data_IF_961533074097
#
_entry.id   IF_961533074097
#
_cell.length_a   1.000
_cell.length_b   1.000
_cell.length_c   1.000
_cell.angle_alpha   90.00
_cell.angle_beta   90.00
_cell.angle_gamma   90.00
#
_symmetry.space_group_name_H-M   'P 1'
#
loop_
_entity.id
_entity.type
_entity.pdbx_description
1 polymer ?
#
# COMPACT_ATOMS: atom_id res chain seq x y z
N UNK A 1 3.51 4.90 -9.66
CA UNK A 1 3.84 4.68 -8.22
C UNK A 1 5.27 5.03 -7.46
N UNK A 2 5.95 4.37 -7.77
CA UNK A 2 7.37 5.02 -7.23
C UNK A 2 7.97 6.52 -7.52
N UNK A 3 8.03 7.12 -8.76
CA UNK A 3 8.24 8.35 -9.15
C UNK A 3 7.10 9.23 -8.20
N UNK A 4 6.32 8.61 -8.48
CA UNK A 4 5.00 9.55 -7.64
C UNK A 4 5.66 9.69 -6.04
N UNK A 5 5.90 9.16 -5.04
CA UNK A 5 5.99 8.86 -4.35
C UNK A 5 7.69 9.75 -3.99
N UNK A 6 8.32 9.45 -4.98
CA UNK A 6 9.83 10.64 -4.78
C UNK A 6 9.66 11.94 -5.18
N UNK A 7 8.46 12.43 -5.55
CA UNK A 7 8.10 13.51 -6.32
C UNK A 7 7.74 14.19 -4.82
N UNK A 8 6.70 13.11 -3.88
CA UNK A 8 6.28 13.65 -2.74
C UNK A 8 7.71 13.86 -1.23
N UNK A 9 8.33 13.55 -1.76
CA UNK A 9 9.95 13.93 -0.86
C UNK A 9 10.44 12.26 -0.07
N UNK A 10 9.91 11.17 -0.85
CA UNK A 10 9.91 9.85 -0.49
C UNK A 10 11.68 9.27 -0.88
N UNK A 11 12.68 9.43 0.23
CA UNK A 11 13.96 8.81 0.35
C UNK A 11 13.69 7.48 0.85
N UNK A 12 12.87 7.37 1.65
CA UNK A 12 12.98 5.75 2.23
C UNK A 12 11.20 5.11 2.33
N UNK A 13 11.26 3.13 2.37
CA UNK A 13 10.14 3.42 2.31
C UNK A 13 9.88 2.00 3.67
N UNK A 14 9.18 1.56 4.14
CA UNK A 14 8.95 0.74 5.28
C UNK A 14 7.88 -0.12 4.99
N UNK A 15 7.93 -0.89 5.40
CA UNK A 15 6.25 -2.02 5.04
C UNK A 15 6.25 -2.56 6.23
N UNK A 16 5.69 -3.00 7.43
CA UNK A 16 5.12 -3.51 8.55
C UNK A 16 4.37 -4.37 8.56
N UNK A 17 4.16 -5.64 8.66
CA UNK A 17 3.26 -6.35 8.60
C UNK A 17 2.58 -6.03 10.31
N UNK A 18 1.53 -6.21 10.23
CA UNK A 18 0.52 -6.11 11.29
C UNK A 18 -0.20 -7.05 11.82
N UNK A 19 -0.73 -7.96 11.32
CA UNK A 19 -1.29 -9.38 11.18
C UNK A 19 -1.26 -10.21 10.43
N UNK A 20 -1.43 -11.20 10.05
CA UNK A 20 -1.89 -12.46 9.21
C UNK A 20 -2.92 -13.20 9.61
N UNK A 21 -3.83 -13.52 8.97
CA UNK A 21 -5.18 -14.21 9.03
C UNK A 21 -5.33 -15.29 7.82
N UNK A 22 -5.45 -16.35 8.28
CA UNK A 22 -6.00 -17.63 7.55
C UNK A 22 -7.23 -17.51 7.38
N UNK A 23 -8.08 -17.38 6.15
CA UNK A 23 -9.41 -17.71 5.71
C UNK A 23 -10.04 -18.59 5.29
N UNK A 24 -9.07 -19.64 4.57
CA UNK A 24 -9.37 -20.76 4.08
C UNK A 24 -7.86 -21.10 3.79
N UNK A 25 -7.44 -22.68 3.46
CA UNK A 25 -6.37 -23.40 3.12
C UNK A 25 -5.38 -22.29 1.93
N UNK A 26 -4.58 -21.79 2.28
CA UNK A 26 -3.46 -21.02 1.22
C UNK A 26 -4.40 -19.70 0.32
N UNK A 27 -5.24 -19.35 1.60
CA UNK A 27 -5.68 -18.23 1.47
C UNK A 27 -5.72 -17.26 2.61
N UNK A 28 -4.87 -16.05 2.61
CA UNK A 28 -4.78 -15.18 3.68
C UNK A 28 -5.45 -13.67 3.65
N UNK A 29 -5.74 -13.05 4.62
CA UNK A 29 -5.96 -11.77 4.82
C UNK A 29 -4.25 -10.86 5.72
N UNK A 30 -4.06 -10.37 5.03
CA UNK A 30 -2.55 -9.23 5.76
C UNK A 30 -2.89 -7.81 5.50
N UNK A 31 -2.92 -7.68 6.80
CA UNK A 31 -2.99 -6.15 7.47
C UNK A 31 -1.36 -5.45 7.68
N UNK A 32 -0.84 -4.42 6.36
CA UNK A 32 0.62 -3.97 6.63
C UNK A 32 0.31 -2.65 6.86
N UNK A 33 1.69 -1.89 7.72
CA UNK A 33 1.69 -0.20 7.86
C UNK A 33 2.55 -0.13 6.69
N UNK A 34 2.50 0.82 5.94
CA UNK A 34 3.24 1.28 4.93
C UNK A 34 3.64 2.57 5.70
N UNK A 35 5.40 2.99 5.84
CA UNK A 35 5.75 4.21 6.13
C UNK A 35 6.64 4.75 5.92
N UNK A 36 6.77 5.77 5.00
CA UNK A 36 7.67 6.52 4.10
C UNK A 36 8.09 7.59 4.80
N UNK A 37 9.36 7.73 4.62
CA UNK A 37 10.32 8.71 5.52
C UNK A 37 11.16 10.03 3.97
N UNK A 38 11.34 10.95 4.72
CA UNK A 38 12.44 12.14 3.40
C UNK A 38 14.03 11.47 4.11
N UNK A 39 14.68 12.31 3.36
CA UNK A 39 16.26 12.44 4.03
C UNK A 39 16.64 12.49 5.50
N UNK A 40 15.76 12.98 6.04
CA UNK A 40 16.25 13.56 7.45
C UNK A 40 15.87 12.37 8.07
N UNK A 41 14.71 11.17 7.68
CA UNK A 41 14.42 10.18 8.53
C UNK A 41 12.92 10.53 9.19
N UNK A 42 12.43 11.91 8.54
CA UNK A 42 11.09 12.18 9.35
C UNK A 42 9.97 11.56 8.13
N UNK A 43 9.22 11.46 9.17
CA UNK A 43 7.83 10.40 8.24
C UNK A 43 7.00 11.48 7.64
N UNK A 44 7.06 11.04 6.37
CA UNK A 44 5.97 12.11 5.42
C UNK A 44 4.67 11.34 5.05
N UNK A 45 4.64 10.20 4.92
CA UNK A 45 3.39 9.92 4.96
C UNK A 45 3.56 8.34 5.53
N UNK A 46 2.15 7.73 6.18
CA UNK A 46 2.28 6.59 6.66
C UNK A 46 0.40 6.34 6.73
N UNK A 47 0.30 4.83 6.09
CA UNK A 47 -0.79 4.40 6.20
C UNK A 47 -1.11 2.90 6.16
N UNK A 48 -2.27 2.34 6.62
CA UNK A 48 -2.30 0.98 6.60
C UNK A 48 -3.39 0.21 5.58
N UNK A 49 -3.01 -1.04 4.76
CA UNK A 49 -3.50 -1.69 3.54
C UNK A 49 -3.67 -3.28 4.12
N UNK A 50 -5.25 -3.02 3.67
CA UNK A 50 -5.38 -4.82 4.20
C UNK A 50 -5.35 -5.56 2.58
N UNK A 51 -4.57 -6.84 2.37
CA UNK A 51 -4.32 -7.61 1.64
C UNK A 51 -5.31 -8.35 1.66
N UNK A 52 -5.72 -8.85 0.43
CA UNK A 52 -6.31 -10.76 0.39
C UNK A 52 -5.35 -11.25 -0.56
N UNK A 53 -4.66 -12.39 0.22
CA UNK A 53 -3.30 -13.17 -0.45
C UNK A 53 -3.81 -14.75 -1.43
N UNK A 54 -3.69 -15.75 -1.74
CA UNK A 54 -3.08 -16.64 -2.59
C UNK A 54 -2.16 -16.89 -2.27
N UNK A 55 -1.46 -17.93 -2.03
CA UNK A 55 -0.42 -18.91 -2.47
C UNK A 55 -1.03 -20.02 -3.74
N UNK A 56 0.39 -19.63 -4.67
CA UNK A 56 0.56 -20.28 -5.87
C UNK A 56 1.69 -21.33 -5.73
N UNK A 57 1.54 -21.77 -6.81
CA UNK A 57 3.13 -22.48 -7.25
C UNK A 57 4.38 -21.86 -7.07
N UNK A 58 4.58 -20.59 -7.05
CA UNK A 58 5.50 -19.34 -7.54
C UNK A 58 5.51 -18.26 -6.17
N UNK A 59 4.61 -18.45 -5.08
CA UNK A 59 4.30 -17.97 -4.52
C UNK A 59 3.43 -17.45 -3.93
N UNK A 60 3.38 -16.61 -2.80
CA UNK A 60 2.39 -15.66 -2.13
C UNK A 60 1.82 -14.50 -3.22
N UNK A 61 0.74 -14.30 -3.95
CA UNK A 61 -0.17 -13.26 -4.74
C UNK A 61 -0.78 -12.58 -4.27
N UNK A 62 -1.10 -11.30 -4.33
CA UNK A 62 -2.15 -10.33 -3.89
C UNK A 62 -3.50 -10.20 -5.15
N UNK A 63 -4.80 -10.89 -4.35
CA UNK A 63 -6.06 -11.09 -5.55
C UNK A 63 -6.16 -9.59 -5.10
N UNK A 64 -6.22 -8.92 -3.71
CA UNK A 64 -6.60 -7.80 -3.92
C UNK A 64 -6.04 -6.58 -2.82
N UNK A 65 -6.37 -5.89 -2.88
CA UNK A 65 -5.87 -4.72 -2.18
C UNK A 65 -7.44 -3.90 -1.57
N UNK A 66 -7.27 -3.73 -0.41
CA UNK A 66 -7.90 -2.26 0.34
C UNK A 66 -6.88 -1.08 0.21
N UNK A 67 -6.88 -0.14 -0.57
CA UNK A 67 -6.00 1.02 -0.63
C UNK A 67 -6.49 2.28 0.07
N UNK A 68 -7.63 2.31 0.81
CA UNK A 68 -8.85 3.65 1.24
C UNK A 68 -7.59 4.44 2.17
N UNK A 69 -6.69 3.68 2.73
CA UNK A 69 -5.47 4.33 3.62
C UNK A 69 -5.09 5.58 3.30
N UNK A 70 -4.16 5.03 1.69
CA UNK A 70 -3.02 5.67 0.85
C UNK A 70 -3.88 6.86 0.20
N UNK A 71 -5.15 6.39 -0.24
CA UNK A 71 -5.81 7.77 -1.34
C UNK A 71 -6.46 8.77 0.03
N UNK A 72 -6.80 7.92 1.20
CA UNK A 72 -7.16 9.26 2.12
C UNK A 72 -5.59 10.01 2.92
N UNK A 73 -4.71 9.22 3.12
CA UNK A 73 -2.99 9.79 2.91
C UNK A 73 -3.27 10.80 2.10
N UNK A 74 -2.84 10.77 0.77
CA UNK A 74 -2.89 11.38 -0.08
C UNK A 74 -3.41 12.98 -0.29
N UNK A 75 -4.50 12.85 -0.09
CA UNK A 75 -5.61 13.51 -0.39
C UNK A 75 -5.25 14.78 1.02
N UNK A 76 -5.20 13.86 1.94
CA UNK A 76 -4.78 15.01 3.03
C UNK A 76 -3.52 15.70 2.94
N UNK A 77 -2.53 15.64 2.36
CA UNK A 77 -1.83 16.19 1.57
C UNK A 77 -2.04 16.86 0.51
N UNK A 78 -2.84 17.39 0.01
CA UNK A 78 -2.98 17.93 -1.78
C UNK A 78 -2.78 17.34 -2.47
N UNK A 79 -2.22 15.78 -2.82
CA UNK A 79 -2.17 15.30 -3.57
C UNK A 79 -2.99 13.42 -3.87
N UNK A 80 -3.05 13.43 -5.32
CA UNK A 80 -4.19 12.08 -5.95
C UNK A 80 -2.76 11.38 -5.96
N UNK A 81 -3.21 10.41 -5.75
CA UNK A 81 -2.59 8.59 -6.06
C UNK A 81 -3.19 7.96 -6.81
N UNK A 82 -2.67 7.76 -7.90
CA UNK A 82 -3.65 6.45 -9.05
C UNK A 82 -4.67 7.77 -10.09
N UNK A 83 -4.06 8.31 -11.06
CA UNK A 83 -4.53 8.50 -11.99
C UNK A 83 -4.90 7.58 -13.26
N UNK A 84 -5.15 6.56 -12.92
CA UNK A 84 -5.69 5.58 -13.85
C UNK A 84 -6.93 5.78 -14.97
N UNK A 85 -7.04 6.40 -16.30
CA UNK A 85 -8.09 6.60 -16.57
C UNK A 85 -9.21 5.91 -16.34
N UNK A 86 -10.22 6.20 -15.46
CA UNK A 86 -11.85 5.82 -15.85
C UNK A 86 -12.01 6.30 -17.01
N UNK A 87 -11.59 5.31 -18.30
CA UNK A 87 -12.45 4.84 -19.36
C UNK A 87 -13.71 3.94 -19.27
N UNK A 88 -14.71 4.60 -18.84
CA UNK A 88 -15.63 4.22 -18.84
C UNK A 88 -17.23 4.33 -19.69
N UNK A 89 -16.88 4.04 -20.92
CA UNK A 89 -18.09 3.87 -21.75
C UNK A 89 -19.23 5.13 -21.60
#
# INVERSE_FOLDING_TARGET
LCEFYRAQGMHEAEKEVISIQELYPSIVQARTKDILRDKNGDVIAEWEHVYLLREYTDGWKAITAVADGEIAEWARRGASVGSAQQSGD
#
